data_IF_955798615612
#
_entry.id   IF_955798615612
#
_cell.length_a   1.000
_cell.length_b   1.000
_cell.length_c   1.000
_cell.angle_alpha   90.00
_cell.angle_beta   90.00
_cell.angle_gamma   90.00
#
_symmetry.space_group_name_H-M   'P 1'
#
loop_
_entity.id
_entity.type
_entity.pdbx_description
1 polymer ?
#
# COMPACT_ATOMS: atom_id res chain seq x y z
N UNK A 1 15.88 -2.93 21.16
CA UNK A 1 15.63 -3.90 20.58
C UNK A 1 16.90 -4.14 19.74
N UNK A 2 17.31 -5.29 19.69
CA UNK A 2 18.55 -5.80 18.01
C UNK A 2 17.41 -6.05 17.05
N UNK A 3 17.90 -5.42 15.84
CA UNK A 3 17.34 -5.64 14.99
C UNK A 3 17.50 -6.97 14.64
N UNK A 4 16.55 -7.70 13.30
CA UNK A 4 16.42 -9.04 12.85
C UNK A 4 17.48 -9.58 11.95
N UNK A 5 18.08 -10.65 12.32
CA UNK A 5 19.51 -11.18 11.84
C UNK A 5 19.16 -11.61 10.17
N UNK A 6 17.81 -11.58 10.15
CA UNK A 6 16.89 -12.26 8.79
C UNK A 6 15.90 -11.13 8.16
N UNK A 7 16.03 -10.46 6.76
CA UNK A 7 14.74 -9.62 6.28
C UNK A 7 13.83 -10.90 5.96
N UNK A 8 12.18 -9.93 5.79
CA UNK A 8 11.27 -11.28 5.65
C UNK A 8 10.60 -10.64 4.39
N UNK A 9 10.45 -11.13 3.63
CA UNK A 9 9.52 -10.78 2.41
C UNK A 9 8.00 -10.94 2.19
N UNK A 10 7.16 -9.65 1.56
CA UNK A 10 5.72 -9.39 1.84
C UNK A 10 5.40 -11.03 1.71
N UNK A 11 5.81 -12.19 1.09
CA UNK A 11 5.29 -13.31 0.40
C UNK A 11 5.45 -14.01 1.62
N UNK A 12 6.81 -13.80 1.96
CA UNK A 12 6.96 -15.15 3.70
C UNK A 12 5.66 -14.25 4.86
N UNK A 13 5.46 -13.08 4.42
CA UNK A 13 4.48 -12.67 5.31
C UNK A 13 3.01 -13.09 5.39
N UNK A 14 2.50 -13.03 4.15
CA UNK A 14 1.29 -13.05 3.67
C UNK A 14 1.11 -14.59 4.61
N UNK A 15 1.85 -15.67 3.90
CA UNK A 15 1.72 -16.78 4.63
C UNK A 15 2.10 -17.29 5.93
N UNK A 16 2.98 -16.69 6.53
CA UNK A 16 2.65 -16.20 8.03
C UNK A 16 1.51 -15.88 8.67
N UNK A 17 0.81 -14.96 8.36
CA UNK A 17 -0.66 -14.65 8.62
C UNK A 17 -1.57 -15.40 8.21
N UNK A 18 -1.68 -16.05 6.89
CA UNK A 18 -2.47 -17.17 6.74
C UNK A 18 -2.32 -18.25 7.99
N UNK A 19 -1.36 -18.89 7.48
CA UNK A 19 -0.49 -20.31 8.60
C UNK A 19 -0.63 -20.55 9.55
N UNK A 20 0.35 -19.15 10.27
CA UNK A 20 0.66 -18.80 11.29
C UNK A 20 -0.64 -18.07 12.17
N UNK A 21 -1.47 -17.41 11.94
CA UNK A 21 -2.22 -16.50 12.49
C UNK A 21 -3.60 -17.39 12.22
N UNK A 22 -3.58 -18.11 11.40
CA UNK A 22 -5.03 -18.41 11.08
C UNK A 22 -5.96 -17.61 10.05
N UNK A 23 -5.11 -16.21 9.31
CA UNK A 23 -5.98 -15.32 9.10
C UNK A 23 -6.27 -15.34 7.69
N UNK A 24 -7.97 -15.23 7.08
CA UNK A 24 -8.20 -15.85 5.41
C UNK A 24 -7.92 -14.65 5.03
N UNK A 25 -6.27 -14.71 4.33
CA UNK A 25 -6.23 -13.81 3.67
C UNK A 25 -6.96 -13.07 2.55
N UNK A 26 -7.38 -14.40 1.58
CA UNK A 26 -7.88 -13.82 0.36
C UNK A 26 -10.00 -13.63 0.41
N UNK A 27 -9.95 -13.97 1.91
CA UNK A 27 -11.67 -13.34 1.82
C UNK A 27 -11.27 -12.02 2.45
N UNK A 28 -10.31 -11.63 3.19
CA UNK A 28 -10.04 -9.85 3.32
C UNK A 28 -9.87 -8.87 2.01
N UNK A 29 -9.12 -9.46 0.87
CA UNK A 29 -8.72 -9.21 -0.42
C UNK A 29 -9.95 -8.88 -0.84
N UNK A 30 -11.18 -10.28 -0.90
CA UNK A 30 -12.52 -9.70 -1.62
C UNK A 30 -13.36 -8.45 -0.96
N UNK A 31 -13.28 -9.23 0.31
CA UNK A 31 -14.34 -8.11 0.90
C UNK A 31 -13.79 -6.21 1.14
N UNK A 32 -12.57 -6.06 0.82
CA UNK A 32 -11.36 -5.05 0.51
C UNK A 32 -11.74 -4.54 -0.62
N UNK A 33 -11.89 -5.35 -1.80
CA UNK A 33 -12.32 -5.09 -3.15
C UNK A 33 -13.76 -4.55 -3.58
N UNK A 34 -14.99 -5.79 -2.75
CA UNK A 34 -16.25 -5.09 -2.22
C UNK A 34 -16.80 -3.78 -2.11
N UNK A 35 -15.77 -3.28 -0.59
CA UNK A 35 -15.54 -1.94 -0.38
C UNK A 35 -15.34 -1.09 -1.33
N UNK A 36 -14.06 -1.22 -1.97
CA UNK A 36 -13.77 -0.07 -3.12
C UNK A 36 -14.78 -0.04 -4.17
N UNK A 37 -15.41 -1.57 -4.81
CA UNK A 37 -16.43 -1.16 -5.74
C UNK A 37 -17.14 -0.41 -5.30
N UNK A 38 -17.97 -0.60 -3.96
CA UNK A 38 -19.41 0.10 -3.69
C UNK A 38 -18.73 1.53 -3.11
N UNK A 39 -17.79 2.27 -3.50
CA UNK A 39 -17.25 3.16 -2.60
C UNK A 39 -16.71 4.18 -4.01
N UNK A 40 -16.61 3.56 -5.21
CA UNK A 40 -16.50 4.20 -6.61
C UNK A 40 -17.22 4.50 -7.55
N UNK A 41 -18.87 2.99 -7.10
CA UNK A 41 -19.97 3.04 -7.56
C UNK A 41 -19.94 3.21 -9.20
N UNK A 42 -20.52 3.79 -9.85
CA UNK A 42 -20.82 4.22 -11.60
C UNK A 42 -19.12 4.66 -11.91
N UNK A 43 -18.59 5.28 -11.05
CA UNK A 43 -17.44 6.24 -12.11
C UNK A 43 -16.07 5.77 -12.49
N UNK A 44 -15.66 6.01 -13.63
CA UNK A 44 -14.60 5.70 -14.33
C UNK A 44 -13.47 6.89 -14.63
N UNK A 45 -12.22 6.19 -14.10
CA UNK A 45 -10.99 7.06 -13.95
C UNK A 45 -10.85 7.23 -12.53
N UNK A 46 -11.63 7.00 -12.26
CA UNK A 46 -10.88 7.47 -10.25
C UNK A 46 -9.73 6.63 -9.76
N UNK A 47 -8.57 7.52 -9.36
CA UNK A 47 -7.58 6.68 -8.96
C UNK A 47 -7.48 6.61 -7.43
N UNK A 48 -8.33 6.94 -6.39
CA UNK A 48 -8.69 6.64 -5.25
C UNK A 48 -9.96 6.83 -4.98
N UNK A 49 -9.83 5.90 -3.62
CA UNK A 49 -11.37 6.07 -2.32
C UNK A 49 -10.88 6.34 -1.54
N UNK A 50 -11.92 7.17 -0.54
CA UNK A 50 -11.89 6.98 0.87
C UNK A 50 -12.92 6.30 1.64
N UNK A 51 -12.47 5.14 2.30
CA UNK A 51 -13.15 4.37 3.23
C UNK A 51 -12.46 4.13 4.85
N UNK A 52 -13.37 4.87 5.86
CA UNK A 52 -13.06 4.91 6.99
C UNK A 52 -12.28 5.29 7.64
N UNK A 53 -12.24 6.83 6.84
CA UNK A 53 -10.70 7.70 7.25
C UNK A 53 -9.49 7.10 6.20
N UNK A 54 -9.67 5.87 6.15
CA UNK A 54 -8.09 5.41 4.72
C UNK A 54 -8.79 5.45 3.84
N UNK A 55 -7.59 6.03 2.65
CA UNK A 55 -7.25 6.77 1.18
C UNK A 55 -6.83 5.20 0.60
N UNK A 56 -7.45 4.76 -0.25
CA UNK A 56 -7.27 3.46 -1.10
C UNK A 56 -6.74 4.34 -2.23
N UNK A 57 -5.42 3.79 -3.01
CA UNK A 57 -4.77 4.44 -4.16
C UNK A 57 -5.44 3.11 -5.64
N UNK A 58 -5.67 3.81 -6.25
CA UNK A 58 -6.00 2.66 -7.35
C UNK A 58 -5.32 3.05 -8.55
N UNK A 59 -5.06 1.70 -9.24
CA UNK A 59 -4.18 1.76 -10.68
C UNK A 59 -4.78 1.39 -11.96
N UNK A 60 -5.01 1.96 -12.68
CA UNK A 60 -6.16 0.96 -13.53
C UNK A 60 -7.07 0.02 -12.76
N UNK A 61 -7.16 -0.92 -12.21
CA UNK A 61 -8.26 -1.48 -11.64
C UNK A 61 -7.48 -2.52 -10.42
N UNK A 62 -6.50 -1.75 -10.49
CA UNK A 62 -6.12 -3.01 -9.08
C UNK A 62 -5.95 -1.71 -7.79
N UNK A 63 -5.99 -2.07 -6.61
CA UNK A 63 -5.79 -0.83 -5.11
C UNK A 63 -4.17 -1.58 -4.99
N UNK A 64 -3.39 -0.22 -5.11
CA UNK A 64 -1.96 -0.34 -5.10
C UNK A 64 -1.23 0.03 -3.48
N UNK A 65 -2.16 0.76 -2.88
CA UNK A 65 -1.69 0.93 -1.53
C UNK A 65 -2.88 1.73 -0.75
N UNK A 66 -2.35 1.73 0.77
CA UNK A 66 -3.70 2.20 1.74
C UNK A 66 -3.22 3.37 2.66
N UNK A 67 -3.46 3.77 2.66
CA UNK A 67 -2.58 5.27 3.83
C UNK A 67 -3.74 5.79 4.27
N UNK A 68 -3.35 6.68 6.03
CA UNK A 68 -4.38 7.46 6.47
C UNK A 68 -4.96 8.80 5.82
N UNK A 69 -5.89 8.76 5.22
CA UNK A 69 -7.00 10.00 4.53
C UNK A 69 -6.21 10.89 5.71
N UNK A 70 -5.74 12.37 4.41
CA UNK A 70 -5.27 13.83 5.15
C UNK A 70 -4.12 13.26 5.78
N UNK A 71 -3.41 12.32 5.76
CA UNK A 71 -1.61 12.46 6.48
C UNK A 71 -1.00 13.17 4.82
N UNK A 72 -0.19 13.75 4.83
CA UNK A 72 0.84 14.23 3.91
C UNK A 72 1.46 12.76 3.61
N UNK A 73 1.27 12.71 2.00
CA UNK A 73 2.08 11.58 1.35
C UNK A 73 3.67 11.88 2.18
N UNK A 74 4.37 10.81 2.98
CA UNK A 74 5.82 10.74 4.01
C UNK A 74 6.60 11.60 2.29
N UNK A 75 6.85 12.22 2.71
CA UNK A 75 7.77 13.20 1.62
C UNK A 75 8.66 12.42 0.70
N UNK A 76 8.27 12.23 -0.36
CA UNK A 76 9.20 12.02 -1.47
C UNK A 76 10.40 12.93 -1.48
N UNK A 77 11.39 12.76 -0.30
CA UNK A 77 12.29 14.01 -0.71
C UNK A 77 12.60 13.35 -2.47
N UNK A 78 13.29 14.58 -3.15
CA UNK A 78 13.14 14.59 -4.28
C UNK A 78 14.40 13.82 -4.75
N UNK A 79 14.22 13.69 -5.88
CA UNK A 79 15.97 13.00 -6.30
C UNK A 79 17.04 13.60 -5.51
N UNK A 80 17.76 13.04 -5.07
CA UNK A 80 19.29 13.64 -4.42
C UNK A 80 20.19 14.05 -5.49
N UNK A 81 19.74 15.30 -5.78
CA UNK A 81 20.70 16.06 -6.71
C UNK A 81 21.80 15.44 -6.46
N UNK A 82 22.57 14.76 -7.69
CA UNK A 82 24.36 14.08 -7.50
C UNK A 82 24.55 15.78 -8.05
N UNK A 83 25.96 16.48 -6.47
CA UNK A 83 26.64 16.90 -6.85
C UNK A 83 28.01 16.66 -7.42
N UNK A 84 27.11 17.11 -8.49
CA UNK A 84 29.19 16.71 -9.35
C UNK A 84 29.80 17.29 -8.88
N UNK A 85 30.76 16.78 -8.29
CA UNK A 85 31.99 17.61 -8.00
C UNK A 85 33.16 17.63 -9.49
N UNK A 86 33.15 18.92 -9.67
CA UNK A 86 33.81 19.05 -10.52
C UNK A 86 35.54 18.55 -10.61
N UNK A 87 36.25 17.90 -10.46
CA UNK A 87 37.50 17.42 -10.25
C UNK A 87 38.21 17.98 -11.33
N UNK A 88 38.66 19.42 -11.19
CA UNK A 88 39.92 19.73 -11.88
C UNK A 88 40.31 19.61 -13.48
#
# INVERSE_FOLDING_TARGET
MKKPRHYVSDHALVRYMERGLGLDVERLRRDLGRRVDAAAGSATGMNAVNIDGMHYRIKETTVITCCRANTPPNGKGGPRRRREIDDE
#
